data_IF_991846170446
#
_entry.id   IF_991846170446
#
_cell.length_a   1.000
_cell.length_b   1.000
_cell.length_c   1.000
_cell.angle_alpha   90.00
_cell.angle_beta   90.00
_cell.angle_gamma   90.00
#
_symmetry.space_group_name_H-M   'P 1'
#
loop_
_entity.id
_entity.type
_entity.pdbx_description
1 polymer ?
#
# COMPACT_ATOMS: atom_id res chain seq x y z
N UNK A 1 -31.28 -38.57 -12.66
CA UNK A 1 -32.29 -37.61 -11.68
C UNK A 1 -32.07 -37.88 -10.71
N UNK A 2 -31.66 -36.90 -9.70
CA UNK A 2 -30.94 -37.02 -8.33
C UNK A 2 -31.67 -35.71 -7.87
N UNK A 3 -32.49 -35.48 -6.33
CA UNK A 3 -32.90 -34.57 -5.96
C UNK A 3 -32.13 -33.16 -5.51
N UNK A 4 -32.38 -31.75 -5.73
CA UNK A 4 -32.28 -30.82 -5.24
C UNK A 4 -32.33 -30.68 -3.82
N UNK A 5 -30.90 -30.33 -3.04
CA UNK A 5 -30.90 -29.66 -2.25
C UNK A 5 -31.83 -28.51 -1.43
N UNK A 6 -32.96 -28.59 -1.23
CA UNK A 6 -33.38 -26.85 -0.82
C UNK A 6 -33.22 -26.17 0.62
N UNK A 7 -31.95 -26.55 1.05
CA UNK A 7 -31.33 -25.47 1.92
C UNK A 7 -30.02 -24.85 1.87
N UNK A 8 -29.62 -24.62 0.54
CA UNK A 8 -28.66 -23.51 -0.03
C UNK A 8 -29.03 -22.46 -0.70
N UNK A 9 -30.34 -21.95 -0.82
CA UNK A 9 -31.07 -21.04 -1.50
C UNK A 9 -30.91 -19.72 -0.68
N UNK A 10 -29.84 -19.55 0.65
CA UNK A 10 -30.97 -18.22 1.39
C UNK A 10 -29.23 -17.31 1.46
N UNK A 11 -27.92 -17.75 0.55
CA UNK A 11 -26.98 -17.10 0.87
C UNK A 11 -26.75 -16.10 -0.87
N UNK A 12 -27.55 -16.06 -1.99
CA UNK A 12 -27.27 -15.68 -3.35
C UNK A 12 -28.15 -14.37 -3.03
N UNK A 13 -28.30 -13.38 -3.01
CA UNK A 13 -29.38 -12.07 -3.21
C UNK A 13 -28.80 -10.96 -1.74
N UNK A 14 -27.49 -10.89 -1.54
CA UNK A 14 -27.53 -9.90 -0.57
C UNK A 14 -27.23 -8.89 -2.16
N UNK A 15 -27.87 -8.35 -3.15
CA UNK A 15 -27.64 -6.93 -3.49
C UNK A 15 -27.15 -6.14 -2.38
N UNK A 16 -26.06 -5.46 -2.72
CA UNK A 16 -25.76 -4.13 -2.14
C UNK A 16 -27.05 -3.07 -1.87
N UNK A 17 -27.86 -3.22 -1.13
CA UNK A 17 -28.96 -1.91 -1.03
C UNK A 17 -27.83 -0.65 -0.68
N UNK A 18 -27.33 -0.41 -1.61
CA UNK A 18 -27.61 0.87 -1.58
C UNK A 18 -28.93 1.64 -0.58
N UNK A 19 -28.51 1.63 0.83
CA UNK A 19 -29.43 2.57 1.19
C UNK A 19 -29.52 4.28 0.51
N UNK A 20 -30.14 4.77 -0.45
CA UNK A 20 -30.56 5.22 -1.12
C UNK A 20 -31.87 5.90 0.09
N UNK A 21 -30.92 6.81 1.20
CA UNK A 21 -32.27 7.82 2.08
C UNK A 21 -33.02 8.50 0.56
N UNK A 22 -33.55 8.07 0.20
CA UNK A 22 -34.63 8.69 -0.32
C UNK A 22 -35.51 9.65 0.52
N UNK A 23 -35.02 10.55 1.22
CA UNK A 23 -35.81 11.48 1.53
C UNK A 23 -36.91 11.89 0.50
N UNK A 24 -38.38 11.10 1.07
CA UNK A 24 -39.12 11.93 -0.09
C UNK A 24 -39.34 13.24 0.10
N UNK A 25 -38.47 14.00 -0.32
CA UNK A 25 -38.94 15.60 -0.58
C UNK A 25 -41.00 15.70 -0.71
N UNK A 26 -41.02 16.14 0.33
CA UNK A 26 -42.26 16.82 0.52
C UNK A 26 -42.28 17.97 -0.13
N UNK A 27 -43.28 18.23 -1.05
CA UNK A 27 -43.10 18.98 -2.53
C UNK A 27 -43.05 20.62 -1.64
N UNK A 28 -41.91 21.20 -2.07
CA UNK A 28 -42.00 22.57 -2.68
C UNK A 28 -39.95 22.80 -2.81
N UNK A 29 -39.70 23.79 -4.03
CA UNK A 29 -38.70 24.24 -3.80
C UNK A 29 -38.33 25.08 -2.48
N UNK A 30 -37.71 24.30 -1.59
CA UNK A 30 -36.90 25.68 -0.75
C UNK A 30 -36.11 26.37 -1.08
N UNK A 31 -35.93 28.00 -0.80
CA UNK A 31 -34.88 28.55 -1.29
C UNK A 31 -33.80 28.13 -1.20
N UNK A 32 -32.66 28.42 -1.96
CA UNK A 32 -31.59 27.94 -2.32
C UNK A 32 -30.62 28.48 -0.84
N UNK A 33 -30.97 29.74 -0.86
CA UNK A 33 -30.26 30.17 0.60
C UNK A 33 -30.85 29.10 1.99
N UNK A 34 -32.01 28.82 1.94
CA UNK A 34 -32.72 28.28 3.11
C UNK A 34 -32.03 26.88 3.70
N UNK A 35 -31.44 26.34 2.14
CA UNK A 35 -31.24 25.08 2.13
C UNK A 35 -29.50 25.29 3.03
N UNK A 36 -28.90 26.15 1.99
CA UNK A 36 -27.09 26.44 2.33
C UNK A 36 -27.22 27.13 4.03
N UNK A 37 -27.94 27.45 4.43
CA UNK A 37 -28.13 27.99 5.91
C UNK A 37 -27.68 27.46 6.79
N UNK A 38 -27.98 25.90 6.99
CA UNK A 38 -27.79 24.91 7.70
C UNK A 38 -27.10 23.51 7.31
N UNK A 39 -25.55 23.84 6.86
CA UNK A 39 -24.77 22.93 6.32
C UNK A 39 -24.94 22.00 7.11
N UNK A 40 -24.94 20.70 6.71
CA UNK A 40 -25.24 19.28 7.45
C UNK A 40 -23.60 18.64 7.99
N UNK A 41 -22.81 19.12 6.77
CA UNK A 41 -21.30 18.90 7.57
C UNK A 41 -20.46 19.97 6.71
N UNK A 42 -20.00 20.65 7.70
CA UNK A 42 -18.00 21.44 7.15
C UNK A 42 -17.43 20.49 7.14
N UNK A 43 -16.44 21.01 6.16
CA UNK A 43 -14.97 20.28 5.78
C UNK A 43 -14.23 20.71 7.33
N UNK A 44 -14.53 21.95 7.75
CA UNK A 44 -13.63 22.19 8.79
C UNK A 44 -13.79 22.00 9.82
N UNK A 45 -15.01 20.32 9.85
CA UNK A 45 -15.15 19.50 11.25
C UNK A 45 -13.98 18.62 10.79
N UNK A 46 -13.69 18.17 9.57
CA UNK A 46 -12.62 16.80 9.83
C UNK A 46 -11.21 17.49 9.77
N UNK A 47 -10.47 18.72 9.49
CA UNK A 47 -9.67 19.34 10.42
C UNK A 47 -9.20 19.37 11.98
N UNK A 48 -8.23 19.15 12.10
CA UNK A 48 -7.49 19.06 13.77
C UNK A 48 -7.92 20.71 14.01
N UNK A 49 -8.51 20.50 15.13
CA UNK A 49 -9.32 21.98 16.04
C UNK A 49 -7.40 23.02 16.31
N UNK A 50 -7.79 23.95 15.47
CA UNK A 50 -6.67 25.26 15.60
C UNK A 50 -6.03 24.96 16.93
N UNK A 51 -4.86 24.17 17.32
CA UNK A 51 -3.53 24.13 18.09
C UNK A 51 -3.83 24.18 19.92
N UNK A 52 -5.05 24.62 20.25
CA UNK A 52 -5.40 25.10 21.56
C UNK A 52 -6.53 24.20 22.24
N UNK A 53 -6.58 22.97 21.00
CA UNK A 53 -7.73 21.72 21.71
C UNK A 53 -6.97 20.66 22.10
N UNK A 54 -6.11 20.42 22.99
CA UNK A 54 -5.82 18.96 23.72
C UNK A 54 -7.23 17.99 23.81
N UNK A 55 -7.57 17.41 22.43
CA UNK A 55 -8.19 16.27 22.64
C UNK A 55 -7.07 15.26 22.74
N UNK A 56 -7.51 14.28 23.86
CA UNK A 56 -6.68 13.21 24.01
C UNK A 56 -7.09 11.81 23.38
N UNK A 57 -6.79 11.98 22.24
CA UNK A 57 -6.55 10.65 21.50
C UNK A 57 -5.43 10.05 21.83
N UNK A 58 -6.25 8.65 22.74
CA UNK A 58 -5.16 7.67 23.77
C UNK A 58 -3.79 7.34 22.99
N UNK A 59 -3.18 8.16 22.29
CA UNK A 59 -1.90 7.12 21.61
C UNK A 59 -1.17 8.71 21.71
N UNK A 60 0.14 8.33 21.98
CA UNK A 60 1.27 9.36 22.45
C UNK A 60 1.65 9.95 21.23
N UNK A 61 1.80 11.07 21.12
CA UNK A 61 2.05 12.18 19.49
C UNK A 61 3.41 11.66 19.43
N UNK A 62 3.99 12.29 18.47
CA UNK A 62 4.96 11.46 17.52
C UNK A 62 5.89 12.32 18.46
N UNK A 63 7.07 11.57 18.69
CA UNK A 63 8.06 11.96 19.46
C UNK A 63 9.71 12.66 18.33
N UNK A 64 10.15 13.47 18.67
CA UNK A 64 11.64 13.99 18.12
C UNK A 64 12.13 12.87 17.84
N UNK A 65 12.13 11.99 18.72
CA UNK A 65 13.45 10.91 18.36
C UNK A 65 12.59 9.56 16.98
N UNK A 66 11.28 9.42 17.43
CA UNK A 66 10.32 8.77 16.24
C UNK A 66 10.67 9.65 14.89
N UNK A 67 10.60 11.00 14.90
CA UNK A 67 11.22 11.12 14.17
C UNK A 67 12.38 11.30 12.90
N UNK A 68 13.27 11.39 13.86
CA UNK A 68 15.01 11.18 13.59
C UNK A 68 14.93 9.63 13.12
N UNK A 69 14.41 8.36 13.40
CA UNK A 69 13.94 6.99 13.28
C UNK A 69 13.48 7.05 12.09
N UNK A 70 12.27 7.38 11.63
CA UNK A 70 12.03 7.17 10.67
C UNK A 70 12.31 8.07 9.26
N UNK A 71 13.31 9.56 9.23
CA UNK A 71 14.05 9.81 8.21
C UNK A 71 15.50 8.82 7.90
N UNK A 72 15.84 7.98 9.19
CA UNK A 72 16.84 6.88 8.99
C UNK A 72 16.10 5.84 8.40
N UNK A 73 15.10 5.18 8.35
CA UNK A 73 14.26 4.54 7.75
C UNK A 73 13.96 4.92 5.93
N UNK A 74 13.43 6.46 6.14
CA UNK A 74 13.48 6.61 4.66
C UNK A 74 14.78 7.15 4.04
N UNK A 75 15.89 7.40 4.38
CA UNK A 75 17.20 7.49 4.05
C UNK A 75 17.49 8.77 3.54
N UNK A 76 16.56 9.56 4.45
CA UNK A 76 16.87 11.21 4.23
C UNK A 76 17.62 12.40 5.52
N UNK A 77 18.09 12.73 5.25
CA UNK A 77 18.91 13.86 5.98
C UNK A 77 18.59 13.76 7.20
N UNK A 78 19.06 14.25 8.48
CA UNK A 78 18.53 15.10 9.79
C UNK A 78 18.01 16.40 9.35
N UNK A 79 17.47 16.95 10.06
CA UNK A 79 16.92 18.39 10.19
C UNK A 79 18.33 19.58 10.84
N UNK A 80 18.16 20.43 9.73
CA UNK A 80 19.43 20.56 10.26
C UNK A 80 19.10 22.27 11.27
N UNK A 81 17.78 22.23 11.77
CA UNK A 81 17.29 23.33 12.07
C UNK A 81 16.16 23.08 13.08
N UNK A 82 15.86 23.26 14.27
CA UNK A 82 14.66 22.91 15.55
C UNK A 82 13.19 23.66 14.83
N UNK A 83 13.85 24.62 13.79
CA UNK A 83 11.99 25.02 13.29
C UNK A 83 11.96 24.02 11.95
N UNK A 84 12.92 23.97 11.42
CA UNK A 84 12.66 23.12 10.38
C UNK A 84 11.86 21.72 10.94
N UNK A 85 12.38 20.91 12.12
CA UNK A 85 11.89 19.82 12.45
C UNK A 85 10.62 20.27 13.49
N UNK A 86 10.07 21.13 13.89
CA UNK A 86 8.71 21.27 14.40
C UNK A 86 7.48 21.82 13.10
N UNK A 87 8.58 22.08 11.94
CA UNK A 87 7.53 22.06 10.92
C UNK A 87 7.06 20.73 10.11
N UNK A 88 8.11 20.32 10.27
CA UNK A 88 7.69 18.85 10.03
C UNK A 88 6.83 17.72 10.68
N UNK A 89 7.11 17.80 12.47
CA UNK A 89 6.32 17.80 13.01
C UNK A 89 4.81 17.93 12.88
N UNK A 90 4.58 18.77 12.90
CA UNK A 90 3.66 19.83 12.32
C UNK A 90 2.88 18.78 11.33
N UNK A 91 3.49 18.71 10.35
CA UNK A 91 3.27 18.40 9.05
C UNK A 91 2.42 16.98 9.17
N UNK A 92 3.44 15.77 9.72
CA UNK A 92 3.48 14.67 10.39
C UNK A 92 1.91 13.89 10.68
N UNK A 93 1.81 15.17 12.21
CA UNK A 93 0.38 15.74 13.24
C UNK A 93 -0.78 15.32 12.32
N UNK A 94 -0.91 16.63 11.21
CA UNK A 94 -1.94 16.39 10.06
C UNK A 94 -2.20 15.49 9.66
N UNK A 95 -1.51 15.14 9.06
CA UNK A 95 -1.20 13.54 8.28
C UNK A 95 -1.49 12.60 8.68
N UNK A 96 -1.18 12.45 10.27
CA UNK A 96 -1.75 11.06 11.26
C UNK A 96 -3.25 11.44 11.51
N UNK A 97 -3.59 12.32 11.65
CA UNK A 97 -5.17 13.44 11.87
C UNK A 97 -5.97 12.57 11.03
N UNK A 98 -5.96 12.79 9.79
CA UNK A 98 -6.41 12.44 8.18
C UNK A 98 -6.42 11.03 8.60
N UNK A 99 -5.68 9.98 8.33
CA UNK A 99 -5.35 8.64 8.34
C UNK A 99 -6.02 8.12 9.34
N UNK A 100 -6.00 8.93 10.84
CA UNK A 100 -7.18 8.04 11.97
C UNK A 100 -8.31 8.74 11.34
N UNK A 101 -8.60 9.40 11.34
CA UNK A 101 -10.52 9.48 10.69
C UNK A 101 -10.60 8.51 9.72
N UNK A 102 -9.78 8.58 8.55
CA UNK A 102 -10.02 6.86 7.75
C UNK A 102 -10.39 5.49 8.50
N UNK A 103 -9.30 5.43 9.22
CA UNK A 103 -9.10 4.33 10.21
C UNK A 103 -10.13 4.12 11.13
N UNK A 104 -10.86 5.26 11.31
CA UNK A 104 -12.44 4.82 12.37
C UNK A 104 -13.49 4.54 11.69
N UNK A 105 -13.89 4.50 10.30
CA UNK A 105 -14.35 3.86 9.70
C UNK A 105 -14.83 2.01 9.67
N UNK A 106 -15.73 2.01 10.83
CA UNK A 106 -16.29 0.43 10.46
C UNK A 106 -15.85 -0.32 9.39
N UNK A 107 -14.97 -1.54 9.66
CA UNK A 107 -14.65 -1.44 8.26
C UNK A 107 -14.60 -3.73 8.41
N UNK A 108 -15.73 -3.48 9.34
CA UNK A 108 -15.91 -4.89 9.80
C UNK A 108 -16.55 -6.36 8.44
N UNK A 109 -16.03 -7.45 8.44
CA UNK A 109 -16.52 -7.96 7.53
C UNK A 109 -15.83 -7.36 5.85
N UNK A 110 -14.76 -6.86 5.85
CA UNK A 110 -14.39 -6.45 4.55
C UNK A 110 -13.34 -6.44 4.35
N UNK A 111 -12.65 -7.47 3.12
CA UNK A 111 -11.22 -8.04 2.89
C UNK A 111 -10.40 -6.62 2.52
N UNK A 112 -9.33 -6.75 2.96
CA UNK A 112 -8.22 -5.49 2.07
C UNK A 112 -8.09 -5.90 0.88
N UNK A 113 -8.20 -4.67 0.02
CA UNK A 113 -7.39 -4.65 -1.25
C UNK A 113 -5.94 -4.89 -1.74
N UNK A 114 -5.78 -6.05 -2.05
CA UNK A 114 -4.04 -5.92 -2.38
C UNK A 114 -3.40 -5.57 -3.72
N UNK A 115 -4.14 -5.39 -4.77
CA UNK A 115 -4.05 -4.67 -5.97
C UNK A 115 -5.24 -4.57 -6.51
N UNK A 116 -5.10 -4.07 -7.68
CA UNK A 116 -6.26 -3.74 -8.54
C UNK A 116 -5.69 -4.43 -9.74
N UNK A 117 -6.47 -6.09 -9.26
CA UNK A 117 -6.71 -6.92 -10.46
C UNK A 117 -8.06 -7.55 -10.44
N UNK A 118 -7.91 -8.56 -11.80
CA UNK A 118 -9.19 -9.02 -11.58
C UNK A 118 -9.31 -10.55 -10.31
N UNK A 119 -9.52 -10.24 -9.31
CA UNK A 119 -9.49 -11.54 -8.42
C UNK A 119 -11.02 -12.47 -8.03
N UNK A 120 -11.60 -12.47 -9.56
CA UNK A 120 -12.41 -13.36 -9.41
C UNK A 120 -11.58 -14.83 -9.94
N UNK A 121 -11.97 -16.15 -9.37
CA UNK A 121 -11.73 -17.22 -9.65
C UNK A 121 -10.87 -17.33 -10.40
N UNK A 122 -11.40 -16.84 -12.33
CA UNK A 122 -11.01 -16.85 -13.25
C UNK A 122 -9.67 -16.39 -13.64
N UNK A 123 -10.00 -14.73 -13.17
CA UNK A 123 -8.62 -13.82 -12.60
C UNK A 123 -7.56 -14.69 -11.72
N UNK A 124 -7.54 -15.33 -11.27
CA UNK A 124 -6.66 -15.99 -10.62
C UNK A 124 -6.20 -17.05 -11.00
N UNK A 125 -6.97 -18.10 -11.33
CA UNK A 125 -6.10 -18.91 -12.07
C UNK A 125 -5.43 -18.68 -13.56
N UNK A 126 -5.82 -17.60 -14.45
CA UNK A 126 -4.81 -16.91 -15.60
C UNK A 126 -3.72 -16.62 -14.71
N UNK A 127 -3.55 -16.01 -13.94
CA UNK A 127 -2.61 -15.68 -13.31
C UNK A 127 -1.43 -15.99 -12.65
N UNK A 128 -2.31 -17.15 -11.84
CA UNK A 128 -1.45 -18.42 -11.26
C UNK A 128 -0.39 -19.14 -12.39
N UNK A 129 0.82 -19.17 -12.18
CA UNK A 129 1.78 -19.68 -12.45
C UNK A 129 2.05 -21.18 -12.35
N UNK A 130 1.08 -22.09 -13.37
CA UNK A 130 0.87 -23.87 -12.96
C UNK A 130 2.17 -24.24 -13.32
N UNK A 131 1.84 -25.60 -12.80
CA UNK A 131 3.26 -26.72 -12.59
C UNK A 131 3.49 -27.07 -13.78
N UNK A 132 2.43 -26.90 -15.02
CA UNK A 132 2.30 -27.13 -16.33
C UNK A 132 3.33 -26.61 -17.43
N UNK A 133 3.05 -25.26 -16.86
CA UNK A 133 4.05 -24.07 -17.43
C UNK A 133 5.47 -23.66 -16.95
N UNK A 134 5.99 -24.33 -15.32
CA UNK A 134 7.35 -24.64 -15.10
C UNK A 134 8.05 -25.89 -15.39
N UNK A 135 7.50 -26.69 -16.22
CA UNK A 135 7.44 -28.12 -16.37
C UNK A 135 8.97 -27.93 -17.23
N UNK A 136 9.11 -27.57 -17.93
CA UNK A 136 10.43 -27.44 -18.53
C UNK A 136 11.44 -26.65 -17.79
N UNK A 137 11.27 -25.56 -17.29
CA UNK A 137 12.52 -24.86 -16.64
C UNK A 137 12.64 -25.88 -15.18
N UNK A 138 11.60 -26.73 -14.62
CA UNK A 138 11.81 -27.73 -13.54
C UNK A 138 12.95 -28.43 -14.48
N UNK A 139 12.96 -29.38 -15.15
CA UNK A 139 12.74 -30.18 -16.35
C UNK A 139 14.49 -30.30 -16.26
N UNK A 140 15.01 -28.90 -16.47
CA UNK A 140 16.21 -28.54 -16.69
C UNK A 140 17.44 -28.52 -15.47
N UNK A 141 16.73 -28.86 -14.02
CA UNK A 141 17.15 -29.18 -12.63
C UNK A 141 18.02 -30.32 -12.66
N UNK A 142 19.01 -30.44 -12.05
CA UNK A 142 19.79 -31.66 -11.84
C UNK A 142 19.59 -31.76 -9.84
N UNK A 143 19.74 -33.11 -9.92
CA UNK A 143 19.95 -34.11 -8.45
C UNK A 143 20.88 -33.35 -7.68
N UNK A 144 21.43 -32.77 -6.77
CA UNK A 144 22.72 -32.83 -6.14
C UNK A 144 22.69 -33.34 -4.53
N UNK A 145 23.92 -34.32 -4.71
CA UNK A 145 24.16 -34.78 -3.71
C UNK A 145 23.40 -35.91 -3.52
N UNK A 146 23.66 -36.64 -2.20
CA UNK A 146 23.34 -37.72 -1.38
C UNK A 146 22.03 -37.65 -1.17
N UNK A 147 21.07 -37.35 -1.21
CA UNK A 147 19.33 -36.59 -0.74
C UNK A 147 18.85 -36.27 -1.92
N UNK A 148 19.80 -36.01 -3.12
CA UNK A 148 19.00 -35.74 -4.82
C UNK A 148 17.96 -34.35 -4.49
N UNK A 149 18.93 -33.47 -3.87
CA UNK A 149 18.16 -31.83 -3.71
C UNK A 149 18.21 -31.77 -4.79
N UNK A 150 17.01 -30.62 -5.72
CA UNK A 150 16.79 -30.09 -7.05
C UNK A 150 17.99 -29.14 -6.58
N UNK A 151 18.68 -28.62 -8.25
CA UNK A 151 19.48 -27.71 -7.87
C UNK A 151 19.34 -27.01 -9.65
N UNK A 152 19.22 -26.02 -9.93
CA UNK A 152 18.97 -25.59 -11.23
C UNK A 152 20.95 -25.24 -11.44
N UNK A 153 20.98 -25.67 -12.66
CA UNK A 153 22.53 -25.95 -13.34
C UNK A 153 22.88 -24.14 -13.21
N UNK A 154 23.72 -24.14 -12.56
CA UNK A 154 25.01 -22.71 -13.24
C UNK A 154 25.83 -22.71 -14.15
N UNK A 155 25.75 -21.98 -15.16
CA UNK A 155 26.53 -21.77 -16.08
C UNK A 155 26.18 -22.59 -17.58
N UNK A 156 24.48 -22.77 -17.62
CA UNK A 156 23.96 -22.69 -18.96
C UNK A 156 24.24 -21.32 -19.17
N UNK A 157 24.51 -20.70 -20.31
CA UNK A 157 24.87 -19.75 -21.07
C UNK A 157 23.72 -19.15 -21.76
N UNK A 158 22.63 -18.75 -21.14
CA UNK A 158 21.43 -18.15 -21.67
C UNK A 158 21.81 -17.24 -23.12
N UNK A 159 21.34 -17.48 -23.59
CA UNK A 159 21.24 -16.45 -25.33
C UNK A 159 20.56 -15.32 -24.53
N UNK A 160 21.24 -14.69 -23.94
CA UNK A 160 21.02 -13.00 -23.65
C UNK A 160 21.30 -12.01 -24.69
N UNK A 161 21.63 -12.59 -26.06
CA UNK A 161 22.22 -11.53 -27.01
C UNK A 161 20.96 -10.52 -26.84
N UNK A 162 21.07 -9.42 -27.72
CA UNK A 162 20.09 -7.96 -27.66
C UNK A 162 19.17 -7.93 -26.87
N UNK A 163 19.15 -8.44 -25.25
CA UNK A 163 18.02 -8.11 -24.35
C UNK A 163 19.41 -7.54 -23.02
N UNK A 164 20.41 -8.82 -22.78
CA UNK A 164 21.57 -8.10 -21.75
C UNK A 164 22.66 -7.08 -22.31
N UNK A 165 23.19 -7.33 -23.37
CA UNK A 165 23.63 -6.23 -24.00
C UNK A 165 24.30 -4.86 -23.36
N UNK A 166 23.06 -4.48 -22.43
CA UNK A 166 23.09 -2.91 -21.74
C UNK A 166 24.41 -3.20 -20.82
N UNK A 167 25.12 -1.97 -20.52
CA UNK A 167 26.46 -1.79 -19.91
C UNK A 167 26.28 -1.47 -18.64
N UNK A 168 25.85 -2.04 -17.28
CA UNK A 168 25.47 -2.12 -15.81
C UNK A 168 25.71 -0.77 -15.33
N UNK A 169 26.66 -0.07 -15.79
CA UNK A 169 27.52 1.03 -15.07
C UNK A 169 27.39 2.31 -16.11
N UNK A 170 26.90 2.24 -17.19
CA UNK A 170 26.54 3.68 -17.78
C UNK A 170 26.00 4.95 -17.59
N UNK A 171 24.74 4.17 -16.39
CA UNK A 171 23.82 5.65 -15.66
C UNK A 171 24.90 5.64 -14.11
N UNK A 172 25.94 5.18 -13.99
CA UNK A 172 26.51 5.48 -12.66
C UNK A 172 27.31 6.60 -12.77
N UNK A 173 26.93 7.47 -11.96
CA UNK A 173 27.62 8.35 -11.70
C UNK A 173 29.41 8.33 -11.03
N UNK A 174 29.90 7.22 -10.28
CA UNK A 174 31.07 6.76 -10.37
C UNK A 174 31.28 5.38 -10.11
N UNK A 175 32.32 5.28 -10.62
CA UNK A 175 32.74 3.71 -10.64
C UNK A 175 34.72 3.73 -10.81
N UNK A 176 34.75 2.38 -10.20
CA UNK A 176 36.27 1.90 -10.46
C UNK A 176 36.42 0.93 -11.09
N UNK A 177 36.53 0.83 -12.22
CA UNK A 177 36.32 -1.08 -13.17
C UNK A 177 35.21 -1.26 -13.22
N UNK A 178 34.74 -2.29 -12.90
CA UNK A 178 34.09 -2.97 -13.46
C UNK A 178 32.71 -2.53 -11.29
N UNK A 179 32.82 -2.04 -10.99
CA UNK A 179 32.67 -2.19 -9.64
C UNK A 179 31.90 -0.37 -9.64
N UNK A 180 30.60 -0.21 -9.05
CA UNK A 180 30.03 0.63 -8.19
C UNK A 180 30.97 1.25 -7.18
N UNK A 181 31.29 2.42 -6.90
CA UNK A 181 31.57 2.70 -5.63
C UNK A 181 30.75 3.97 -5.20
N UNK A 182 30.59 3.63 -3.76
CA UNK A 182 30.04 4.23 -2.60
C UNK A 182 30.83 4.81 -1.48
N UNK A 183 30.78 5.73 -1.35
CA UNK A 183 31.57 6.79 -0.08
C UNK A 183 31.24 5.84 0.74
N UNK A 184 31.68 5.06 1.66
CA UNK A 184 31.73 4.90 3.00
C UNK A 184 32.13 6.27 3.89
N UNK A 185 31.53 6.56 5.01
CA UNK A 185 31.82 7.34 6.01
C UNK A 185 33.39 7.50 5.97
N UNK A 186 33.35 8.78 5.95
CA UNK A 186 35.08 9.07 6.76
C UNK A 186 35.23 9.11 7.73
N UNK A 187 35.83 8.64 8.71
CA UNK A 187 35.95 8.80 10.51
C UNK A 187 35.93 10.23 10.20
N UNK A 188 35.62 11.15 10.83
CA UNK A 188 35.74 12.12 11.56
C UNK A 188 36.50 12.71 12.63
N UNK A 189 38.04 11.73 12.18
CA UNK A 189 39.36 12.38 12.93
C UNK A 189 38.95 14.14 13.81
#
# INVERSE_FOLDING_TARGET
MRPLCTRCCAVLRQRRAFSSSTTRLSSSPKPFEQILSKPTWSVASLLPPSANTENPSTEQPITRSKLHHLLRLSALPLPESEAEEAAMLRTLHSQLHFVRDVQSVDTSGVEPLRSLRDETTEGVAEATVGLQQLQEALAKEIKFGYKGRPKRLRGETVDTSGVEDWNPLETASRTAGEYFVVQSKKESA
#
